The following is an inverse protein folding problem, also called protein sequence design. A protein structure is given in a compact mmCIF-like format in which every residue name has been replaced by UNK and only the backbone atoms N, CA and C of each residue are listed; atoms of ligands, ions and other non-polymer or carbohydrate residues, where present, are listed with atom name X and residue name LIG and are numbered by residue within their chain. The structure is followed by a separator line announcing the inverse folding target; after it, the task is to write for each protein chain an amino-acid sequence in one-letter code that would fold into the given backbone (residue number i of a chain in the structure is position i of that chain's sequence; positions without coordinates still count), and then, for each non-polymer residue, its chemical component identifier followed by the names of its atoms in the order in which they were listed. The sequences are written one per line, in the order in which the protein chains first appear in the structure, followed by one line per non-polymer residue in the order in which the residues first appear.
data_IF_497421802360
#
_entry.id   IF_497421802360
#
_cell.length_a   1.000
_cell.length_b   1.000
_cell.length_c   1.000
_cell.angle_alpha   90.00
_cell.angle_beta   90.00
_cell.angle_gamma   90.00
#
_symmetry.space_group_name_H-M   'P 1'
#
loop_
_entity.id
_entity.type
_entity.pdbx_description
1 polymer ?
#
# COMPACT_ATOMS: atom_id res chain seq x y z
N UNK A 1 12.60 -25.37 -19.81
CA UNK A 1 11.90 -26.11 -19.86
C UNK A 1 10.52 -26.02 -18.75
N UNK A 2 9.99 -26.10 -17.67
CA UNK A 2 9.05 -25.64 -16.11
C UNK A 2 10.42 -26.25 -14.98
N UNK A 3 10.73 -27.34 -15.18
CA UNK A 3 11.63 -27.92 -14.08
C UNK A 3 13.41 -26.79 -14.27
N UNK A 4 13.57 -26.33 -15.40
CA UNK A 4 14.71 -25.94 -15.26
C UNK A 4 14.39 -24.26 -15.05
N UNK A 5 12.90 -23.87 -15.18
CA UNK A 5 12.94 -22.92 -14.55
C UNK A 5 12.66 -22.77 -12.73
N UNK A 6 12.18 -24.33 -12.36
CA UNK A 6 12.07 -24.34 -10.77
C UNK A 6 13.49 -24.20 -10.24
N UNK A 7 14.26 -24.93 -10.77
CA UNK A 7 15.93 -24.93 -10.22
C UNK A 7 16.44 -23.45 -10.51
N UNK A 8 16.22 -22.61 -11.28
CA UNK A 8 16.87 -21.17 -11.61
C UNK A 8 16.08 -20.54 -10.39
N UNK A 9 14.77 -20.56 -10.48
CA UNK A 9 14.05 -19.82 -9.26
C UNK A 9 14.56 -20.01 -8.31
N UNK A 10 14.81 -21.68 -7.45
CA UNK A 10 15.30 -21.85 -6.30
C UNK A 10 16.83 -20.85 -5.99
N UNK A 11 17.77 -21.23 -6.97
CA UNK A 11 18.78 -20.77 -6.77
C UNK A 11 18.76 -19.56 -6.82
N UNK A 12 18.32 -18.53 -7.68
CA UNK A 12 17.78 -16.78 -7.35
C UNK A 12 17.58 -16.82 -5.61
N UNK A 13 16.19 -17.61 -5.68
CA UNK A 13 15.59 -17.03 -4.02
C UNK A 13 16.40 -17.40 -2.96
N UNK A 14 17.41 -18.44 -3.07
CA UNK A 14 18.14 -18.58 -2.32
C UNK A 14 19.60 -17.61 -2.25
N UNK A 15 19.90 -16.89 -3.20
CA UNK A 15 21.47 -16.26 -3.33
C UNK A 15 20.78 -14.71 -3.08
N UNK A 16 19.96 -14.43 -3.66
CA UNK A 16 18.83 -13.05 -3.10
C UNK A 16 19.13 -12.71 -1.33
N UNK A 17 18.66 -13.61 -0.99
CA UNK A 17 18.56 -13.80 0.83
C UNK A 17 19.50 -14.41 1.06
N UNK A 18 21.48 -14.23 0.98
CA UNK A 18 22.05 -14.64 1.29
C UNK A 18 22.49 -15.76 1.65
N UNK A 19 21.52 -17.02 1.57
CA UNK A 19 21.25 -18.31 2.27
C UNK A 19 22.04 -19.21 1.41
N UNK A 20 22.81 -20.33 2.41
CA UNK A 20 23.77 -21.24 2.07
C UNK A 20 22.60 -22.36 1.72
N UNK A 21 23.22 -23.65 1.08
CA UNK A 21 22.04 -24.60 0.52
C UNK A 21 21.42 -25.35 2.40
N UNK A 22 22.44 -25.36 3.22
CA UNK A 22 22.50 -25.47 4.66
C UNK A 22 21.16 -25.19 5.28
N UNK A 23 21.01 -23.44 4.96
CA UNK A 23 20.12 -22.91 5.96
C UNK A 23 18.52 -22.96 4.83
N UNK A 24 18.96 -23.28 3.36
CA UNK A 24 17.64 -23.87 2.75
C UNK A 24 17.11 -24.60 3.37
N UNK A 25 17.86 -25.64 3.56
CA UNK A 25 17.28 -27.06 4.41
C UNK A 25 16.69 -26.84 5.37
N UNK A 26 17.11 -26.09 6.18
CA UNK A 26 16.71 -26.16 7.65
C UNK A 26 15.39 -25.09 7.68
N UNK A 27 15.39 -23.91 6.87
CA UNK A 27 13.78 -23.26 6.26
C UNK A 27 13.07 -24.09 5.64
N UNK A 28 13.17 -25.12 5.17
CA UNK A 28 12.18 -26.48 4.35
C UNK A 28 12.20 -27.12 5.26
N UNK A 29 12.78 -27.70 6.60
CA UNK A 29 12.61 -28.19 7.39
C UNK A 29 11.44 -27.68 8.68
N UNK A 30 12.06 -25.82 8.80
CA UNK A 30 10.76 -25.57 10.00
C UNK A 30 9.21 -25.28 9.21
N UNK A 31 9.13 -25.34 7.74
CA UNK A 31 7.90 -25.46 7.61
C UNK A 31 7.43 -26.61 7.35
N UNK A 32 7.87 -27.67 7.39
CA UNK A 32 7.36 -29.22 7.37
C UNK A 32 7.93 -29.67 6.18
N UNK A 33 8.81 -28.72 5.21
CA UNK A 33 9.07 -30.23 4.05
C UNK A 33 11.02 -30.29 4.20
N UNK A 34 11.23 -31.55 5.18
CA UNK A 34 12.33 -31.40 5.07
C UNK A 34 13.54 -31.62 3.62
N UNK A 35 14.07 -31.39 3.52
CA UNK A 35 14.78 -31.59 2.28
C UNK A 35 16.37 -31.29 2.59
N UNK A 36 17.07 -32.71 2.10
CA UNK A 36 18.84 -32.81 2.47
C UNK A 36 19.54 -31.32 1.73
N UNK A 37 20.54 -30.77 2.35
CA UNK A 37 21.39 -29.78 1.72
C UNK A 37 22.05 -30.47 0.25
N UNK A 38 22.44 -31.52 -0.14
CA UNK A 38 22.95 -32.61 -1.38
C UNK A 38 21.67 -32.45 -1.87
N UNK A 39 20.50 -32.85 -2.17
CA UNK A 39 19.55 -32.53 -2.83
C UNK A 39 19.23 -31.23 -3.52
N UNK A 40 19.00 -30.38 -2.55
CA UNK A 40 19.03 -29.15 -3.10
C UNK A 40 20.31 -28.73 -3.90
N UNK A 41 21.48 -28.85 -3.56
CA UNK A 41 22.51 -28.11 -4.16
C UNK A 41 22.63 -29.66 -6.12
N UNK A 42 21.95 -31.00 -6.26
CA UNK A 42 21.61 -31.59 -7.58
C UNK A 42 20.58 -30.83 -7.89
N UNK A 43 19.35 -30.28 -6.86
CA UNK A 43 18.31 -29.97 -8.14
C UNK A 43 18.67 -28.35 -8.47
N UNK A 44 19.83 -27.30 -8.10
CA UNK A 44 20.15 -26.08 -8.45
C UNK A 44 21.31 -26.43 -9.64
N UNK A 45 22.64 -27.11 -9.63
CA UNK A 45 23.50 -27.38 -10.71
C UNK A 45 23.92 -29.22 -10.52
N UNK A 46 22.90 -30.16 -10.01
CA UNK A 46 23.61 -31.30 -10.85
C UNK A 46 23.25 -31.74 -12.40
N UNK A 47 24.12 -32.16 -13.07
CA UNK A 47 23.73 -32.99 -14.31
C UNK A 47 24.33 -34.64 -13.92
N UNK A 48 22.91 -35.41 -14.19
CA UNK A 48 21.69 -34.55 -14.84
C UNK A 48 21.00 -34.03 -13.29
N UNK A 49 20.29 -32.83 -13.21
CA UNK A 49 19.50 -32.03 -12.58
C UNK A 49 18.58 -32.95 -11.95
N UNK A 50 18.64 -33.22 -10.46
CA UNK A 50 17.33 -33.80 -9.88
C UNK A 50 16.06 -33.18 -9.77
N UNK A 51 15.04 -33.78 -9.86
CA UNK A 51 13.49 -33.46 -10.56
C UNK A 51 13.20 -32.77 -8.39
N UNK A 52 12.30 -31.71 -8.97
CA UNK A 52 11.53 -31.43 -7.51
C UNK A 52 10.25 -32.06 -7.23
N UNK A 53 9.77 -32.80 -6.34
CA UNK A 53 8.26 -33.23 -6.53
C UNK A 53 7.57 -32.21 -6.04
N UNK A 54 6.33 -32.79 -5.81
CA UNK A 54 5.00 -31.69 -5.05
C UNK A 54 5.30 -31.04 -3.82
N UNK A 55 5.82 -31.78 -2.98
CA UNK A 55 6.03 -31.75 -1.61
C UNK A 55 6.75 -30.82 -1.65
N UNK A 56 8.07 -30.92 -2.29
CA UNK A 56 9.19 -30.10 -2.21
C UNK A 56 8.93 -28.36 -2.70
N UNK A 57 7.70 -28.71 -3.90
CA UNK A 57 7.48 -27.64 -4.48
C UNK A 57 6.30 -26.45 -3.94
N UNK A 58 5.83 -27.24 -3.10
CA UNK A 58 4.98 -26.51 -1.72
C UNK A 58 5.89 -25.93 -0.66
N UNK A 59 6.61 -27.18 -0.73
CA UNK A 59 7.92 -26.05 0.85
C UNK A 59 8.08 -25.07 -0.01
N UNK A 60 9.19 -24.92 -1.03
CA UNK A 60 9.43 -24.10 -1.63
C UNK A 60 8.89 -22.65 -2.01
N UNK A 61 7.14 -23.02 -2.18
CA UNK A 61 6.86 -21.80 -2.11
C UNK A 61 6.30 -21.46 -0.98
N UNK A 62 6.65 -21.90 -0.03
CA UNK A 62 6.43 -21.63 1.60
C UNK A 62 7.34 -20.65 2.31
N UNK A 63 8.35 -21.79 1.95
CA UNK A 63 10.07 -20.89 2.48
C UNK A 63 10.00 -19.39 1.31
N UNK A 64 9.94 -19.05 0.66
CA UNK A 64 10.28 -18.25 -0.49
C UNK A 64 8.95 -17.22 -0.18
N UNK A 65 7.68 -17.33 0.04
CA UNK A 65 6.42 -16.67 0.08
C UNK A 65 6.69 -16.27 -1.69
N UNK A 66 6.18 -17.50 -2.23
CA UNK A 66 6.12 -17.41 -4.14
C UNK A 66 5.19 -18.45 -4.16
N UNK A 67 3.84 -17.65 -5.45
CA UNK A 67 3.28 -19.05 -6.01
C UNK A 67 3.68 -20.19 -6.79
N UNK A 68 2.55 -21.29 -7.07
CA UNK A 68 3.51 -22.28 -7.79
C UNK A 68 3.63 -21.76 -9.49
N UNK A 69 2.84 -20.95 -9.60
CA UNK A 69 2.80 -19.84 -10.85
C UNK A 69 4.79 -18.95 -10.80
N UNK A 70 4.77 -18.58 -9.97
CA UNK A 70 6.03 -18.09 -9.84
C UNK A 70 7.75 -19.13 -9.72
N UNK A 71 7.55 -19.95 -9.10
CA UNK A 71 7.79 -21.33 -8.69
C UNK A 71 8.59 -21.71 -10.38
N UNK A 72 7.65 -21.87 -11.13
CA UNK A 72 7.22 -22.48 -12.32
C UNK A 72 7.55 -21.64 -13.82
N UNK A 73 7.23 -20.22 -13.65
CA UNK A 73 7.59 -18.75 -14.60
C UNK A 73 8.99 -19.12 -15.06
N UNK A 74 8.99 -18.49 -15.72
CA UNK A 74 10.49 -17.91 -16.44
C UNK A 74 11.79 -16.98 -15.39
N UNK A 75 12.65 -17.69 -14.85
CA UNK A 75 13.22 -16.62 -14.02
C UNK A 75 13.17 -14.44 -14.50
N UNK A 76 13.20 -14.44 -15.37
CA UNK A 76 13.49 -13.30 -16.05
C UNK A 76 12.26 -12.36 -15.63
N UNK A 77 11.07 -13.12 -15.22
CA UNK A 77 9.90 -12.39 -15.58
C UNK A 77 9.34 -11.66 -14.37
N UNK A 78 9.78 -11.88 -12.83
CA UNK A 78 9.21 -11.51 -11.69
C UNK A 78 10.32 -10.88 -10.62
N UNK A 79 10.02 -9.55 -10.78
CA UNK A 79 10.43 -8.58 -9.85
C UNK A 79 11.11 -8.96 -8.43
N UNK A 80 12.18 -8.14 -8.38
CA UNK A 80 13.20 -8.59 -7.47
C UNK A 80 12.13 -8.52 -5.42
N UNK A 81 12.28 -8.83 -4.56
CA UNK A 81 11.68 -8.38 -3.52
C UNK A 81 11.00 -6.48 -3.33
N UNK A 82 12.77 -6.13 -3.95
CA UNK A 82 12.18 -4.82 -3.65
C UNK A 82 11.28 -4.04 -4.91
N UNK A 83 11.19 -4.82 -6.36
CA UNK A 83 10.34 -4.42 -7.08
C UNK A 83 9.07 -4.63 -6.99
N UNK A 84 8.71 -6.07 -5.86
CA UNK A 84 7.01 -5.74 -5.77
C UNK A 84 7.07 -5.51 -4.59
N UNK A 85 7.86 -4.80 -3.80
CA UNK A 85 7.35 -3.59 -2.78
C UNK A 85 7.00 -2.40 -3.57
N UNK A 86 7.73 -1.97 -4.55
CA UNK A 86 7.35 -0.57 -5.28
C UNK A 86 6.63 -0.76 -5.99
N UNK A 87 5.65 -2.13 -6.30
CA UNK A 87 4.69 -2.78 -7.19
C UNK A 87 3.13 -2.37 -6.18
N UNK A 88 3.75 -2.45 -4.89
CA UNK A 88 2.29 -2.71 -4.22
C UNK A 88 2.09 -1.50 -3.81
N UNK A 89 3.60 -0.61 -3.61
CA UNK A 89 3.01 0.62 -3.38
C UNK A 89 2.54 1.50 -4.04
N UNK A 90 3.05 1.36 -5.49
CA UNK A 90 2.20 1.86 -6.63
C UNK A 90 0.64 2.04 -6.66
N UNK A 91 0.42 0.45 -7.07
CA UNK A 91 -1.33 0.16 -6.60
C UNK A 91 -1.93 1.29 -5.55
N UNK A 92 -1.31 0.75 -4.62
CA UNK A 92 -2.18 1.45 -3.08
C UNK A 92 -2.15 3.01 -3.80
N UNK A 93 -1.18 3.73 -3.75
CA UNK A 93 -1.23 4.77 -3.94
C UNK A 93 -2.14 5.59 -5.16
N UNK A 94 -1.95 4.63 -6.49
CA UNK A 94 -3.02 4.96 -7.23
C UNK A 94 -4.66 4.68 -6.91
N UNK A 95 -5.10 3.67 -6.04
CA UNK A 95 -6.30 3.58 -5.59
C UNK A 95 -6.69 4.36 -4.77
N UNK A 96 -5.44 5.14 -3.80
CA UNK A 96 -6.12 6.75 -2.52
C UNK A 96 -5.91 7.76 -3.60
N UNK A 97 -5.41 7.81 -4.91
CA UNK A 97 -5.55 8.91 -5.66
C UNK A 97 -6.76 9.13 -5.98
N UNK A 98 -7.25 7.73 -6.92
CA UNK A 98 -8.97 7.62 -7.28
C UNK A 98 -9.98 7.80 -6.80
N UNK A 99 -9.67 7.02 -5.24
CA UNK A 99 -11.13 7.86 -4.09
C UNK A 99 -10.89 9.43 -3.58
N UNK A 100 -9.65 10.05 -3.55
CA UNK A 100 -9.71 11.30 -3.27
C UNK A 100 -10.34 11.74 -4.27
N UNK A 101 -9.95 11.96 -5.68
CA UNK A 101 -10.03 12.41 -6.79
C UNK A 101 -12.03 12.56 -7.24
N UNK A 102 -12.00 11.11 -6.62
CA UNK A 102 -13.78 10.83 -6.52
C UNK A 102 -14.58 11.31 -5.96
N UNK A 103 -13.57 11.83 -4.39
CA UNK A 103 -14.58 12.76 -3.85
C UNK A 103 -14.35 14.12 -3.89
N UNK A 104 -13.13 14.77 -4.31
CA UNK A 104 -13.19 15.76 -4.91
C UNK A 104 -14.45 15.91 -6.02
N UNK A 105 -14.51 15.06 -6.86
CA UNK A 105 -15.40 15.48 -8.33
C UNK A 105 -16.89 15.55 -7.69
N UNK A 106 -17.19 15.13 -6.39
CA UNK A 106 -18.49 14.79 -5.85
C UNK A 106 -18.57 16.16 -5.10
N UNK A 107 -17.39 16.30 -4.43
CA UNK A 107 -17.45 17.93 -3.77
C UNK A 107 -18.09 18.66 -4.91
N UNK A 108 -16.80 19.25 -6.01
CA UNK A 108 -17.31 20.04 -6.89
C UNK A 108 -18.72 20.01 -7.61
N UNK A 109 -19.51 18.64 -7.95
CA UNK A 109 -20.87 18.49 -7.98
C UNK A 109 -21.73 19.21 -6.95
N UNK A 110 -21.51 19.09 -5.84
CA UNK A 110 -22.13 19.84 -4.79
C UNK A 110 -22.36 21.18 -4.84
N UNK A 111 -20.98 21.40 -4.77
CA UNK A 111 -20.75 23.32 -4.65
C UNK A 111 -21.41 23.98 -6.29
N UNK A 112 -21.29 22.99 -7.17
CA UNK A 112 -22.04 23.28 -8.50
C UNK A 112 -23.69 23.59 -8.20
N UNK A 113 -24.34 22.30 -7.65
CA UNK A 113 -25.35 22.39 -7.03
C UNK A 113 -25.57 23.67 -5.82
N UNK A 114 -25.18 23.58 -5.00
CA UNK A 114 -25.06 25.13 -3.95
C UNK A 114 -25.43 26.86 -5.03
N UNK A 115 -24.17 26.66 -5.55
CA UNK A 115 -24.11 27.52 -6.51
C UNK A 115 -24.91 28.09 -6.99
N UNK A 116 -25.48 26.85 -7.75
CA UNK A 116 -26.70 26.86 -8.52
C UNK A 116 -28.14 27.63 -8.08
N UNK A 117 -28.60 27.45 -6.46
CA UNK A 117 -29.47 27.87 -5.97
C UNK A 117 -29.19 29.04 -5.63
N UNK A 118 -27.55 29.07 -5.04
CA UNK A 118 -27.98 30.88 -4.71
C UNK A 118 -27.92 31.94 -5.60
N UNK A 119 -27.19 31.86 -6.65
CA UNK A 119 -27.38 32.35 -7.76
C UNK A 119 -28.87 32.68 -8.39
N UNK A 120 -30.00 31.11 -8.26
CA UNK A 120 -31.00 31.29 -8.21
C UNK A 120 -32.09 32.14 -7.82
N UNK A 121 -31.59 32.91 -6.42
CA UNK A 121 -32.21 33.30 -4.93
C UNK A 121 -31.91 34.69 -5.58
N UNK A 122 -30.19 34.88 -6.08
CA UNK A 122 -29.90 36.03 -5.79
C UNK A 122 -30.76 36.80 -7.33
N UNK A 123 -30.88 36.15 -8.40
CA UNK A 123 -31.40 36.84 -9.34
C UNK A 123 -33.21 37.20 -9.30
N UNK A 124 -34.05 36.63 -8.23
CA UNK A 124 -34.77 37.78 -8.02
C UNK A 124 -34.87 38.86 -7.83
N UNK A 125 -33.91 39.64 -7.70
CA UNK A 125 -33.89 41.38 -7.53
C UNK A 125 -32.82 41.66 -6.93
N UNK A 126 -31.95 42.97 -6.66
CA UNK A 126 -30.95 43.04 -6.64
C UNK A 126 -30.83 43.40 -4.91
N UNK A 127 -31.90 42.94 -4.36
CA UNK A 127 -32.23 43.11 -2.53
C UNK A 127 -31.58 41.91 -1.97
N UNK A 128 -32.07 40.84 -3.35
CA UNK A 128 -31.63 38.96 -2.59
C UNK A 128 -30.56 39.04 -2.90
N UNK A 129 -29.94 39.55 -3.94
CA UNK A 129 -28.48 39.25 -4.45
C UNK A 129 -27.87 39.92 -3.10
N UNK A 130 -28.64 41.46 -3.03
CA UNK A 130 -27.56 41.58 -1.77
C UNK A 130 -26.92 41.06 -0.20
N UNK A 131 -28.31 40.34 -0.16
CA UNK A 131 -28.85 39.11 1.17
C UNK A 131 -27.61 38.28 1.30
N UNK A 132 -27.91 37.61 -0.42
CA UNK A 132 -26.61 36.20 -0.63
C UNK A 132 -24.98 36.90 -0.34
N UNK A 133 -25.14 37.57 -0.23
CA UNK A 133 -23.42 38.21 -0.71
C UNK A 133 -23.30 38.33 0.72
N UNK A 134 -24.10 38.82 1.86
CA UNK A 134 -24.07 39.55 3.10
C UNK A 134 -23.64 38.17 3.98
N UNK A 135 -24.64 36.99 3.28
CA UNK A 135 -24.49 36.22 4.15
C UNK A 135 -23.33 35.03 4.05
N UNK A 136 -22.80 35.29 2.71
CA UNK A 136 -21.53 34.35 2.50
C UNK A 136 -20.27 34.78 2.81
N UNK A 137 -20.11 36.44 3.42
CA UNK A 137 -19.27 36.90 4.01
C UNK A 137 -19.33 36.46 5.41
N UNK A 138 -20.61 36.57 5.91
CA UNK A 138 -20.90 36.52 7.33
C UNK A 138 -20.18 34.69 7.81
N UNK A 139 -20.80 33.55 7.15
CA UNK A 139 -20.24 32.68 7.01
C UNK A 139 -18.84 32.30 7.13
N UNK A 140 -18.27 32.71 5.96
CA UNK A 140 -16.83 32.78 5.90
C UNK A 140 -16.16 33.79 6.87
N UNK A 141 -16.22 34.50 7.70
CA UNK A 141 -15.94 35.29 9.22
C UNK A 141 -15.97 34.26 10.39
N UNK A 142 -17.19 33.37 10.06
CA UNK A 142 -17.75 32.66 10.96
C UNK A 142 -16.36 30.92 11.21
N UNK A 143 -16.15 30.50 9.62
CA UNK A 143 -15.48 29.82 9.34
C UNK A 143 -14.33 30.17 10.04
N UNK A 144 -13.49 31.17 9.48
CA UNK A 144 -12.16 31.86 9.75
C UNK A 144 -12.19 32.08 11.59
N UNK A 145 -12.85 32.10 11.80
CA UNK A 145 -12.79 32.42 13.49
C UNK A 145 -12.67 30.96 14.11
N UNK A 146 -13.20 29.79 13.96
CA UNK A 146 -13.65 28.92 14.17
C UNK A 146 -12.14 28.00 14.07
N UNK A 147 -11.10 28.54 12.93
CA UNK A 147 -10.02 27.72 12.63
C UNK A 147 -8.93 28.57 13.18
N UNK A 148 -8.63 29.55 13.95
CA UNK A 148 -8.04 29.88 14.34
C UNK A 148 -8.95 30.53 16.20
N UNK A 149 -8.80 29.44 17.03
CA UNK A 149 -9.35 29.47 18.08
C UNK A 149 -8.20 30.68 18.59
N UNK A 150 -8.96 31.97 19.73
CA UNK A 150 -8.13 32.76 20.25
C UNK A 150 -6.63 31.91 21.13
N UNK A 151 -5.60 32.19 21.23
CA UNK A 151 -4.34 31.82 22.29
C UNK A 151 -4.90 32.22 23.85
N UNK A 152 -5.25 32.73 23.89
CA UNK A 152 -6.23 33.23 25.14
C UNK A 152 -6.47 31.77 25.77
N UNK A 153 -7.08 30.78 25.25
CA UNK A 153 -7.52 29.54 26.47
C UNK A 153 -6.04 28.77 26.69
N UNK A 154 -5.03 28.70 25.79
CA UNK A 154 -3.59 28.00 26.29
C UNK A 154 -2.74 29.07 27.82
N UNK A 155 -3.19 29.88 27.76
CA UNK A 155 -2.68 30.43 28.83
C UNK A 155 -3.03 29.77 30.51
N UNK A 156 -4.38 29.63 30.35
CA UNK A 156 -4.89 29.92 31.70
C UNK A 156 -4.38 28.26 32.35
N UNK A 157 -3.81 27.30 31.48
CA UNK A 157 -4.06 25.68 32.19
C UNK A 157 -2.60 25.61 32.39
N UNK A 158 -1.66 26.72 32.93
CA UNK A 158 0.12 26.47 32.97
C UNK A 158 0.08 26.92 34.44
N UNK A 159 -0.83 27.54 35.65
CA UNK A 159 -0.53 27.97 36.41
C UNK A 159 -0.91 26.81 38.07
N UNK A 160 0.12 26.35 38.23
CA UNK A 160 -0.67 25.86 39.38
C UNK A 160 -1.10 26.36 40.42
N UNK A 161 -2.04 25.56 41.29
CA UNK A 161 -2.67 26.52 42.98
C UNK A 161 -1.11 26.81 43.83
N UNK A 162 -1.90 28.77 43.81
CA UNK A 162 -0.94 29.11 44.90
C UNK A 162 -1.48 28.19 46.36
N UNK A 163 -0.62 27.17 46.88
CA UNK A 163 -0.94 26.37 48.03
C UNK A 163 -1.23 27.65 49.18
N UNK A 164 -1.85 27.10 50.09
CA UNK A 164 -2.06 27.19 51.63
C UNK A 164 -1.20 26.75 52.37
#
# INVERSE_FOLDING_TARGET
MPEEHVAARIKLEREVRGWSTVKLAEEMAAVGHPINQSAIWRIESGKPRRRVNLDEALGFCKVFDITMQDLTGPPGELATPRIRELAREYVQMTREYHQLRATIDRNQMHLHEIDMELNAYGDKGPEQRGQVDELLRLEERALQRSLHPSRAHLRNQGQPPTGE
#
